data_IF_456345410146
#
_entry.id   IF_456345410146
#
_cell.length_a   1.000
_cell.length_b   1.000
_cell.length_c   1.000
_cell.angle_alpha   90.00
_cell.angle_beta   90.00
_cell.angle_gamma   90.00
#
_symmetry.space_group_name_H-M   'P 1'
#
loop_
_entity.id
_entity.type
_entity.pdbx_description
1 polymer ?
#
# COMPACT_ATOMS: atom_id res chain seq x y z
N UNK A 1 51.22 -7.16 -16.63
CA UNK A 1 49.92 -6.10 -15.89
C UNK A 1 48.94 -5.68 -16.70
N UNK A 2 49.13 -6.36 -17.99
CA UNK A 2 48.11 -6.47 -19.04
C UNK A 2 46.72 -7.05 -18.71
N UNK A 3 46.98 -8.36 -18.23
CA UNK A 3 46.20 -9.54 -17.79
C UNK A 3 45.57 -8.80 -16.38
N UNK A 4 46.14 -8.16 -15.44
CA UNK A 4 45.49 -8.04 -14.40
C UNK A 4 44.88 -6.55 -14.82
N UNK A 5 45.46 -5.70 -15.51
CA UNK A 5 44.32 -4.44 -15.79
C UNK A 5 42.75 -4.83 -16.54
N UNK A 6 42.69 -6.20 -17.52
CA UNK A 6 41.47 -6.89 -18.37
C UNK A 6 40.66 -7.40 -16.99
N UNK A 7 41.61 -8.19 -15.77
CA UNK A 7 40.26 -8.64 -14.84
C UNK A 7 39.86 -7.41 -14.20
N UNK A 8 40.49 -6.37 -13.70
CA UNK A 8 39.99 -5.23 -13.36
C UNK A 8 38.44 -4.50 -14.15
N UNK A 9 38.95 -4.31 -15.15
CA UNK A 9 38.04 -3.96 -15.92
C UNK A 9 36.96 -4.84 -16.11
N UNK A 10 36.98 -6.17 -16.33
CA UNK A 10 35.94 -6.75 -16.32
C UNK A 10 35.01 -7.00 -15.19
N UNK A 11 35.58 -6.58 -13.56
CA UNK A 11 35.13 -6.94 -12.53
C UNK A 11 34.31 -5.57 -12.37
N UNK A 12 34.37 -4.10 -12.88
CA UNK A 12 33.94 -2.96 -12.87
C UNK A 12 32.96 -3.48 -13.82
N UNK A 13 32.95 -3.82 -14.83
CA UNK A 13 31.83 -4.16 -15.99
C UNK A 13 30.87 -4.72 -15.49
N UNK A 14 31.26 -5.76 -14.40
CA UNK A 14 30.19 -6.82 -13.72
C UNK A 14 29.37 -6.47 -12.72
N UNK A 15 29.93 -5.45 -12.05
CA UNK A 15 29.92 -4.71 -10.55
C UNK A 15 28.91 -3.42 -10.74
N UNK A 16 29.15 -2.97 -12.08
CA UNK A 16 27.80 -2.25 -12.94
C UNK A 16 26.75 -2.61 -13.55
N UNK A 17 26.94 -3.77 -13.83
CA UNK A 17 25.51 -4.39 -14.67
C UNK A 17 24.66 -4.73 -13.60
N UNK A 18 24.90 -4.52 -11.79
CA UNK A 18 24.17 -5.34 -10.98
C UNK A 18 23.37 -4.28 -10.47
N UNK A 19 24.12 -3.02 -10.70
CA UNK A 19 23.30 -1.36 -10.70
C UNK A 19 22.09 -1.19 -11.09
N UNK A 20 22.08 -1.60 -12.69
CA UNK A 20 21.47 -1.52 -13.45
C UNK A 20 19.97 -2.06 -13.97
N UNK A 21 19.25 -2.81 -12.70
CA UNK A 21 17.98 -3.51 -12.29
C UNK A 21 17.28 -2.00 -11.64
N UNK A 22 16.61 -1.00 -12.35
CA UNK A 22 15.55 -0.55 -11.81
C UNK A 22 14.54 -1.49 -11.03
N UNK A 23 14.44 -1.23 -9.55
CA UNK A 23 13.65 -1.86 -9.08
C UNK A 23 12.03 -2.09 -9.87
N UNK A 24 11.76 -2.92 -10.44
CA UNK A 24 10.37 -2.78 -11.09
C UNK A 24 9.48 -3.12 -9.98
N UNK A 25 8.74 -1.79 -10.08
CA UNK A 25 8.08 -1.41 -9.12
C UNK A 25 6.32 -1.56 -10.27
N UNK A 26 6.09 -2.54 -10.37
CA UNK A 26 5.00 -2.57 -10.86
C UNK A 26 3.87 -3.05 -9.96
N UNK A 27 3.97 -2.57 -8.78
CA UNK A 27 2.95 -3.01 -7.94
C UNK A 27 1.29 -2.31 -8.43
N UNK A 28 0.49 -3.30 -8.63
CA UNK A 28 -0.78 -2.70 -9.08
C UNK A 28 -1.36 -1.57 -7.98
N UNK A 29 -2.02 -0.60 -8.34
CA UNK A 29 -1.99 -0.01 -7.33
C UNK A 29 -3.85 0.03 -7.22
N UNK A 30 -4.27 -0.24 -6.15
CA UNK A 30 -5.48 -0.42 -5.65
C UNK A 30 -6.61 1.30 -6.16
N UNK A 31 -7.94 0.72 -7.12
CA UNK A 31 -8.83 1.71 -7.49
C UNK A 31 -8.96 2.26 -6.46
N UNK A 32 -8.62 3.95 -6.50
CA UNK A 32 -9.47 4.63 -5.10
C UNK A 32 -10.60 4.21 -4.65
N UNK A 33 -11.81 4.49 -5.48
CA UNK A 33 -12.95 3.53 -4.79
C UNK A 33 -12.80 2.18 -3.90
N UNK A 34 -12.29 1.46 -4.09
CA UNK A 34 -12.17 -0.13 -3.69
C UNK A 34 -11.27 0.67 -2.53
N UNK A 35 -10.10 1.41 -2.67
CA UNK A 35 -9.19 1.53 -0.83
C UNK A 35 -10.32 2.35 -0.19
N UNK A 36 -10.72 3.85 -0.75
CA UNK A 36 -11.70 4.46 0.29
C UNK A 36 -12.48 3.52 0.79
N UNK A 37 -12.88 2.31 0.61
CA UNK A 37 -13.88 1.23 1.43
C UNK A 37 -12.81 0.45 2.18
N UNK A 38 -11.97 -0.15 1.53
CA UNK A 38 -10.93 -1.28 2.30
C UNK A 38 -10.09 0.01 3.38
N UNK A 39 -10.04 0.76 3.36
CA UNK A 39 -9.37 1.55 4.63
C UNK A 39 -10.00 1.91 5.14
N UNK A 40 -11.25 2.24 5.18
CA UNK A 40 -12.14 2.44 6.09
C UNK A 40 -12.67 1.05 6.59
N UNK A 41 -13.02 0.36 6.46
CA UNK A 41 -13.05 -0.98 6.87
C UNK A 41 -11.91 -1.47 7.74
N UNK A 42 -10.60 -1.13 7.60
CA UNK A 42 -9.52 -1.18 8.65
C UNK A 42 -9.79 -0.15 9.87
N UNK A 43 -9.71 0.72 9.31
CA UNK A 43 -9.96 1.55 10.44
C UNK A 43 -11.20 1.48 11.44
N UNK A 44 -12.38 0.93 11.23
CA UNK A 44 -13.73 0.92 12.04
C UNK A 44 -13.44 -0.44 12.50
N UNK A 45 -12.57 -1.95 11.42
CA UNK A 45 -12.74 -2.73 12.58
C UNK A 45 -11.71 -2.67 13.56
N UNK A 46 -10.64 -1.81 13.39
CA UNK A 46 -9.43 -1.42 14.59
C UNK A 46 -9.61 -0.74 15.51
N UNK A 47 -10.71 -0.07 15.50
CA UNK A 47 -11.33 1.17 16.58
C UNK A 47 -12.07 0.26 17.17
N UNK A 48 -12.75 -0.30 16.59
CA UNK A 48 -14.19 -1.53 17.49
C UNK A 48 -13.19 -2.40 17.79
N UNK A 49 -12.30 -2.83 18.03
CA UNK A 49 -11.21 -4.31 18.80
C UNK A 49 -10.51 -3.71 19.83
N UNK A 50 -10.60 -3.92 20.83
CA UNK A 50 -9.53 -3.76 21.65
C UNK A 50 -8.24 -4.74 21.91
N UNK A 51 -7.69 -4.92 20.78
CA UNK A 51 -6.64 -5.83 20.04
C UNK A 51 -5.41 -5.12 20.51
N UNK A 52 -4.20 -5.93 21.05
CA UNK A 52 -2.95 -5.82 20.79
C UNK A 52 -2.50 -5.47 19.65
N UNK A 53 -1.03 -5.20 19.40
CA UNK A 53 -0.81 -5.10 17.99
C UNK A 53 -0.70 -6.71 16.95
N UNK A 54 -0.66 -7.27 17.49
CA UNK A 54 -0.84 -8.95 17.08
C UNK A 54 -2.40 -8.94 15.98
N UNK A 55 -3.27 -8.53 17.15
CA UNK A 55 -4.42 -8.58 16.82
C UNK A 55 -4.69 -7.38 15.82
N UNK A 56 -4.01 -6.26 15.30
CA UNK A 56 -4.38 -5.00 14.57
C UNK A 56 -3.34 -5.71 12.97
N UNK A 57 -2.56 -6.70 13.15
CA UNK A 57 -2.64 -7.08 11.59
C UNK A 57 -3.29 -8.31 11.39
N UNK A 58 -3.41 -9.17 12.40
CA UNK A 58 -4.71 -9.95 11.72
C UNK A 58 -6.22 -9.19 11.20
N UNK A 59 -6.53 -7.76 11.81
CA UNK A 59 -7.74 -7.24 11.30
C UNK A 59 -7.31 -7.34 9.84
N UNK A 60 -6.04 -6.25 9.33
CA UNK A 60 -5.62 -6.01 8.04
C UNK A 60 -5.88 -7.00 7.31
N UNK A 61 -5.33 -7.90 7.19
CA UNK A 61 -5.28 -9.21 6.85
C UNK A 61 -6.39 -9.87 6.48
N UNK A 62 -7.37 -9.96 7.33
CA UNK A 62 -8.54 -9.94 6.98
C UNK A 62 -10.05 -9.22 6.47
N UNK A 63 -9.15 -8.14 6.28
CA UNK A 63 -10.01 -7.08 6.20
C UNK A 63 -9.32 -6.95 4.19
N UNK A 64 -8.26 -7.11 4.12
CA UNK A 64 -7.62 -7.44 2.90
C UNK A 64 -8.06 -8.75 1.99
N UNK A 65 -8.12 -9.49 2.43
CA UNK A 65 -9.10 -10.87 2.33
C UNK A 65 -10.36 -10.82 1.57
N UNK A 66 -11.17 -10.04 2.50
CA UNK A 66 -12.63 -9.73 2.04
C UNK A 66 -12.33 -8.47 0.99
N UNK A 67 -11.83 -7.72 0.28
CA UNK A 67 -11.84 -6.99 -0.90
C UNK A 67 -10.87 -7.93 -1.87
N UNK A 68 -10.29 -8.87 -1.85
CA UNK A 68 -9.53 -9.71 -2.98
C UNK A 68 -8.09 -8.35 -2.96
N UNK A 69 -7.74 -7.99 -2.27
CA UNK A 69 -6.45 -7.06 -2.32
C UNK A 69 -5.18 -8.13 -1.27
N UNK A 70 -4.43 -8.40 -2.01
CA UNK A 70 -2.93 -8.71 -1.56
C UNK A 70 -2.39 -8.01 -0.62
N UNK A 71 -1.37 -7.70 0.15
CA UNK A 71 -0.44 -6.89 0.92
C UNK A 71 0.50 -6.33 0.40
N UNK A 72 1.17 -7.04 -1.19
CA UNK A 72 1.59 -6.38 -1.73
C UNK A 72 1.39 -5.40 -2.64
N UNK A 73 -0.32 -5.51 -3.33
CA UNK A 73 -0.98 -4.53 -3.73
C UNK A 73 -1.38 -3.01 -2.86
N UNK A 74 -1.40 -3.58 -1.35
CA UNK A 74 -1.68 -2.26 -0.23
C UNK A 74 -0.46 -1.63 -0.56
N UNK A 75 0.39 -2.71 0.16
CA UNK A 75 1.34 -1.37 0.03
C UNK A 75 2.33 -1.07 -0.75
N UNK A 76 2.20 -1.15 -2.31
CA UNK A 76 2.28 -0.46 -3.38
C UNK A 76 1.41 0.69 -3.39
N UNK A 77 0.26 0.68 -2.65
CA UNK A 77 -1.11 1.43 -2.96
C UNK A 77 -0.44 2.73 -1.87
N UNK A 78 0.08 2.11 -0.54
CA UNK A 78 0.43 3.05 0.52
C UNK A 78 1.61 3.92 -0.07
N UNK A 79 2.48 3.57 -0.76
CA UNK A 79 4.00 3.71 -1.65
C UNK A 79 3.37 4.79 -2.81
N UNK A 80 2.32 4.98 -3.38
CA UNK A 80 1.91 5.29 -4.53
C UNK A 80 1.55 7.15 -3.42
N UNK A 81 0.32 6.67 -2.39
CA UNK A 81 -0.08 7.78 -1.92
C UNK A 81 1.07 8.82 -1.05
N UNK A 82 2.03 7.95 -0.30
CA UNK A 82 2.89 8.72 0.20
C UNK A 82 3.99 9.48 -0.69
N UNK A 83 4.10 9.18 -1.76
CA UNK A 83 5.13 9.87 -2.96
C UNK A 83 4.83 11.35 -2.95
N UNK A 84 3.20 11.40 -3.00
CA UNK A 84 2.89 13.34 -2.92
C UNK A 84 1.71 13.11 -2.04
N UNK A 85 1.73 14.46 -1.02
CA UNK A 85 1.26 14.70 0.32
C UNK A 85 -0.40 14.70 -0.03
N UNK A 86 -0.51 15.56 -1.22
CA UNK A 86 -1.56 15.86 -1.57
C UNK A 86 -2.40 14.90 -2.06
N UNK A 87 -2.00 13.65 -2.45
CA UNK A 87 -2.77 12.51 -2.89
C UNK A 87 -3.64 12.06 -1.34
N UNK A 88 -2.77 12.04 -0.71
CA UNK A 88 -3.70 12.02 0.69
C UNK A 88 -4.59 12.76 1.32
N UNK A 89 -4.52 14.15 1.26
CA UNK A 89 -5.51 15.22 1.07
C UNK A 89 -7.11 14.97 0.22
N UNK A 90 -6.65 14.86 -0.71
CA UNK A 90 -7.77 14.43 -1.72
C UNK A 90 -8.51 12.84 -1.09
N UNK A 91 -7.62 11.69 -0.91
CA UNK A 91 -8.28 10.77 -0.32
C UNK A 91 -8.74 10.53 0.76
N UNK A 92 -8.73 11.48 1.75
CA UNK A 92 -9.17 11.51 3.41
C UNK A 92 -10.37 12.40 2.89
N UNK A 93 -10.51 13.30 1.88
CA UNK A 93 -11.76 13.89 2.07
C UNK A 93 -12.64 13.23 1.37
N UNK A 94 -12.68 12.11 0.42
CA UNK A 94 -13.15 10.98 0.21
C UNK A 94 -13.97 10.14 0.88
N UNK A 95 -12.98 9.78 1.78
CA UNK A 95 -12.94 8.73 2.74
C UNK A 95 -13.90 9.77 4.19
N UNK A 96 -14.30 11.05 4.47
CA UNK A 96 -15.06 11.52 5.23
C UNK A 96 -16.03 11.17 4.54
N UNK A 97 -16.30 11.89 3.05
CA UNK A 97 -17.78 11.81 2.69
C UNK A 97 -18.21 10.12 2.64
N UNK A 98 -17.95 9.43 2.11
CA UNK A 98 -18.22 7.81 2.98
C UNK A 98 -18.42 7.52 3.96
N UNK A 99 -18.07 7.70 5.29
CA UNK A 99 -18.41 7.37 6.29
C UNK A 99 -19.34 8.04 6.77
N UNK A 100 -19.55 9.79 6.03
CA UNK A 100 -21.00 10.32 6.72
C UNK A 100 -21.71 9.53 5.83
N UNK A 101 -22.28 9.10 4.49
CA UNK A 101 -22.99 8.58 3.81
C UNK A 101 -23.33 7.08 4.88
N UNK A 102 -22.50 6.17 5.15
CA UNK A 102 -22.42 5.14 6.22
C UNK A 102 -23.47 5.74 7.58
N UNK A 103 -22.89 7.01 7.93
CA UNK A 103 -24.03 7.12 9.15
C UNK A 103 -25.00 7.39 8.43
N UNK A 104 -25.75 8.29 7.45
CA UNK A 104 -26.46 8.19 7.68
C UNK A 104 -27.59 6.75 7.37
N UNK A 105 -26.76 6.32 6.17
CA UNK A 105 -27.54 5.01 6.37
C UNK A 105 -27.94 3.86 7.19
N UNK A 106 -26.85 3.92 8.46
CA UNK A 106 -27.18 3.28 9.77
C UNK A 106 -28.57 4.05 10.08
N UNK A 107 -28.49 5.57 10.27
CA UNK A 107 -29.29 6.29 11.05
C UNK A 107 -31.18 5.92 10.25
N UNK A 108 -30.69 5.63 9.19
CA UNK A 108 -32.02 5.28 8.51
C UNK A 108 -32.68 3.68 8.22
N UNK A 109 -31.85 2.87 8.87
CA UNK A 109 -32.39 1.74 9.05
C UNK A 109 -33.16 1.62 10.30
N UNK A 110 -34.39 1.08 9.71
CA UNK A 110 -35.71 0.62 10.92
C UNK A 110 -35.04 -0.33 11.69
#
# INVERSE_FOLDING_TARGET
>A
MKILKSAVILLLLVITAVFLFPSCNNGKVIPEEKFIRLYTDIVIAQDTTAEAYNGMVKIRTEVLKRFNVTEKEYNSTLDYYNAKPERWELFFDKVIFYVEELKQKAAKKP
#
